data_IF_775855471402
#
_entry.id   IF_775855471402
#
_cell.length_a   1.000
_cell.length_b   1.000
_cell.length_c   1.000
_cell.angle_alpha   90.00
_cell.angle_beta   90.00
_cell.angle_gamma   90.00
#
_symmetry.space_group_name_H-M   'P 1'
#
loop_
_entity.id
_entity.type
_entity.pdbx_description
1 polymer ?
#
# COMPACT_ATOMS: atom_id res chain seq x y z
N UNK A 1 -21.98 -2.19 17.25
CA UNK A 1 -20.66 -1.81 17.95
C UNK A 1 -20.28 -0.67 17.27
N UNK A 2 -19.85 0.17 18.48
CA UNK A 2 -19.44 1.52 17.97
C UNK A 2 -17.98 1.06 17.39
N UNK A 3 -18.08 2.72 16.54
CA UNK A 3 -16.35 2.12 15.28
C UNK A 3 -15.48 2.61 15.75
N UNK A 4 -14.68 2.02 15.77
CA UNK A 4 -13.17 1.97 16.18
C UNK A 4 -12.67 3.88 15.55
N UNK A 5 -12.23 4.65 16.70
CA UNK A 5 -12.10 6.39 15.62
C UNK A 5 -10.70 5.54 15.21
N UNK A 6 -10.30 6.22 13.96
CA UNK A 6 -8.87 6.16 13.89
C UNK A 6 -8.36 7.29 13.01
N UNK A 7 -7.51 8.01 13.27
CA UNK A 7 -6.39 9.18 12.34
C UNK A 7 -5.84 8.43 10.73
N UNK A 8 -5.77 9.19 9.99
CA UNK A 8 -5.51 8.93 8.59
C UNK A 8 -4.49 9.78 8.45
N UNK A 9 -3.42 9.85 8.07
CA UNK A 9 -2.73 10.97 7.64
C UNK A 9 -1.94 10.49 6.20
N UNK A 10 -2.59 11.18 4.96
CA UNK A 10 -1.70 10.98 3.68
C UNK A 10 -1.37 11.91 2.70
N UNK A 11 -0.80 12.00 2.03
CA UNK A 11 0.07 12.70 1.40
C UNK A 11 1.01 12.02 0.19
N UNK A 12 1.77 12.88 -0.28
CA UNK A 12 2.95 12.76 -1.32
C UNK A 12 4.05 11.99 -0.69
N UNK A 13 5.27 11.38 -1.03
CA UNK A 13 6.97 11.45 -0.80
C UNK A 13 7.24 12.66 -0.25
N UNK A 14 8.02 13.30 0.65
CA UNK A 14 8.27 14.55 1.27
C UNK A 14 7.46 15.28 1.48
N UNK A 15 6.05 14.62 2.21
CA UNK A 15 5.11 15.94 2.81
C UNK A 15 5.55 16.28 3.70
N UNK A 16 5.85 15.54 4.69
CA UNK A 16 6.07 15.42 6.23
C UNK A 16 4.97 14.81 6.93
N UNK A 17 4.40 13.61 6.43
CA UNK A 17 3.11 13.18 6.92
C UNK A 17 4.17 12.31 7.99
N UNK A 18 5.47 11.86 8.52
CA UNK A 18 6.25 11.12 9.59
C UNK A 18 6.03 12.61 10.59
N UNK A 19 6.63 13.34 10.48
CA UNK A 19 6.42 14.51 11.26
C UNK A 19 5.43 14.74 12.21
N UNK A 20 4.08 15.15 11.01
CA UNK A 20 2.99 15.64 11.74
C UNK A 20 2.20 14.10 12.16
N UNK A 21 2.61 13.24 11.71
CA UNK A 21 2.22 11.39 12.77
C UNK A 21 2.37 11.65 14.06
N UNK A 22 4.20 11.39 14.42
CA UNK A 22 4.07 11.65 15.57
C UNK A 22 4.24 12.37 16.42
N UNK A 23 3.72 14.28 15.92
CA UNK A 23 3.38 15.07 16.50
C UNK A 23 1.89 14.97 17.01
N UNK A 24 0.69 14.22 16.41
CA UNK A 24 -0.48 13.97 16.50
C UNK A 24 -0.75 13.01 17.68
N UNK A 25 0.57 11.45 17.31
CA UNK A 25 0.57 10.59 18.53
C UNK A 25 1.15 11.18 19.90
N UNK A 26 2.14 12.48 20.13
CA UNK A 26 2.55 12.59 21.09
C UNK A 26 0.68 13.77 21.56
N UNK A 27 0.27 14.23 20.94
CA UNK A 27 -0.73 15.11 21.44
C UNK A 27 -2.19 14.53 21.92
N UNK A 28 -2.06 13.49 20.99
CA UNK A 28 -3.50 12.82 21.46
C UNK A 28 -3.12 10.82 21.97
N UNK A 29 -1.96 10.87 22.18
CA UNK A 29 -1.90 9.66 23.16
C UNK A 29 -2.16 8.36 21.91
N UNK A 30 -2.03 8.72 20.88
CA UNK A 30 -1.68 7.50 20.01
C UNK A 30 -0.71 6.57 19.11
N UNK A 31 -0.62 5.50 18.53
CA UNK A 31 0.27 4.79 17.97
C UNK A 31 0.01 4.96 16.90
N UNK A 32 1.04 4.85 16.23
CA UNK A 32 1.32 4.65 14.34
C UNK A 32 1.51 3.30 14.09
N UNK A 33 0.88 3.02 12.65
CA UNK A 33 0.59 1.59 11.89
C UNK A 33 0.96 2.73 10.29
N UNK A 34 1.86 1.95 9.95
CA UNK A 34 2.47 2.42 8.53
C UNK A 34 1.81 1.61 7.88
N UNK A 35 1.42 2.80 6.73
CA UNK A 35 0.55 2.30 5.46
C UNK A 35 1.69 2.80 3.94
N UNK A 36 2.76 2.20 4.47
CA UNK A 36 4.01 2.16 2.98
C UNK A 36 4.53 0.55 2.44
N UNK A 37 4.10 0.43 1.19
CA UNK A 37 4.36 -1.13 1.12
C UNK A 37 5.40 -1.31 0.90
N UNK A 38 6.32 -0.17 0.93
CA UNK A 38 7.89 -0.47 1.43
C UNK A 38 9.20 -0.64 2.12
N UNK A 39 8.39 0.26 3.26
CA UNK A 39 9.38 0.29 4.97
C UNK A 39 8.43 -0.86 5.26
N UNK A 40 7.73 -2.07 5.10
CA UNK A 40 7.84 -3.10 5.45
C UNK A 40 8.78 -4.19 5.52
N UNK A 41 9.87 -3.84 4.65
CA UNK A 41 10.57 -4.81 4.58
C UNK A 41 12.24 -4.43 5.16
N UNK A 42 12.66 -5.68 5.72
CA UNK A 42 14.18 -5.23 6.55
C UNK A 42 15.05 -4.76 5.42
N UNK A 43 15.75 -4.04 6.00
CA UNK A 43 17.00 -3.53 5.53
C UNK A 43 17.11 -2.72 4.21
N UNK A 44 16.03 -2.36 3.97
CA UNK A 44 15.95 -0.90 3.28
C UNK A 44 15.35 0.32 4.12
N UNK A 45 16.12 0.65 5.10
CA UNK A 45 15.97 1.87 5.68
C UNK A 45 15.98 3.44 5.17
N UNK A 46 17.54 3.38 4.33
CA UNK A 46 17.32 4.50 3.92
C UNK A 46 16.62 4.72 2.47
N UNK A 47 16.38 3.59 1.71
CA UNK A 47 15.51 3.86 0.66
C UNK A 47 14.28 4.12 0.39
N UNK A 48 13.94 3.48 1.63
CA UNK A 48 12.15 3.71 1.75
C UNK A 48 11.92 4.62 3.05
N UNK A 49 12.76 5.54 3.32
CA UNK A 49 13.18 6.22 4.98
C UNK A 49 11.96 6.33 5.90
N UNK A 50 12.71 5.25 6.59
CA UNK A 50 12.08 4.86 7.63
C UNK A 50 12.17 5.51 8.76
N UNK A 51 11.50 6.01 9.27
CA UNK A 51 11.45 6.86 10.65
C UNK A 51 12.76 6.33 11.54
N UNK A 52 13.69 6.90 12.02
CA UNK A 52 14.76 6.64 12.67
C UNK A 52 14.41 6.08 14.04
N UNK A 53 14.91 5.83 15.28
CA UNK A 53 14.34 5.62 16.57
C UNK A 53 14.38 7.10 16.76
N UNK A 54 15.48 7.80 16.87
CA UNK A 54 15.54 9.24 17.27
C UNK A 54 13.89 10.07 17.06
N UNK A 55 13.90 10.14 15.55
CA UNK A 55 12.70 10.43 14.69
C UNK A 55 11.68 10.00 15.58
N UNK A 56 11.46 8.97 15.67
CA UNK A 56 10.46 8.32 16.30
C UNK A 56 9.37 8.95 18.13
N UNK A 57 10.84 9.16 18.55
CA UNK A 57 10.36 9.99 19.84
C UNK A 57 9.89 9.34 20.89
N UNK A 58 10.10 7.78 20.58
CA UNK A 58 9.68 6.50 21.73
C UNK A 58 8.20 6.59 21.28
N UNK A 59 7.75 7.00 19.90
CA UNK A 59 6.13 6.64 19.85
C UNK A 59 6.20 5.18 18.95
N UNK A 60 5.51 4.21 19.98
CA UNK A 60 5.49 3.09 18.71
C UNK A 60 4.59 3.03 17.45
N UNK A 61 5.91 2.30 16.43
CA UNK A 61 5.37 2.21 15.00
C UNK A 61 5.05 0.68 14.77
N UNK A 62 3.97 0.23 13.93
CA UNK A 62 4.08 -0.91 13.32
C UNK A 62 4.10 -1.15 11.94
N UNK A 63 4.19 -2.20 11.18
CA UNK A 63 4.21 -2.31 10.18
C UNK A 63 5.31 -1.75 9.02
N UNK A 64 6.79 -1.80 9.92
CA UNK A 64 8.29 -1.11 9.70
C UNK A 64 8.94 -2.09 9.82
N UNK A 65 9.56 -2.52 9.26
CA UNK A 65 10.77 -3.54 8.99
C UNK A 65 10.79 -5.00 9.41
N UNK A 66 9.49 -5.53 9.15
CA UNK A 66 9.28 -7.30 9.89
C UNK A 66 9.16 -7.78 8.71
N UNK A 67 9.37 -7.95 7.38
CA UNK A 67 9.10 -8.53 6.39
C UNK A 67 10.66 -8.99 5.60
N UNK A 68 11.31 -10.29 5.83
CA UNK A 68 12.54 -10.70 4.99
C UNK A 68 12.66 -10.53 3.34
N UNK A 69 13.33 -9.51 2.44
CA UNK A 69 13.44 -9.27 1.40
C UNK A 69 13.24 -10.13 0.36
N UNK A 70 12.89 -11.65 0.82
CA UNK A 70 12.53 -12.39 -0.25
C UNK A 70 10.78 -13.08 -0.08
N UNK A 71 10.21 -12.06 0.95
CA UNK A 71 8.91 -12.71 1.25
C UNK A 71 8.04 -11.85 0.27
N UNK A 72 6.68 -12.38 -0.07
CA UNK A 72 5.67 -11.47 -0.92
C UNK A 72 4.35 -10.92 0.22
N UNK A 73 4.40 -9.88 -0.30
CA UNK A 73 3.59 -9.47 0.93
C UNK A 73 1.83 -8.31 0.15
N UNK A 74 1.19 -9.41 0.28
CA UNK A 74 0.03 -8.47 -0.15
C UNK A 74 -1.11 -7.49 0.51
N UNK A 75 -1.73 -7.10 -0.45
CA UNK A 75 -2.59 -6.59 0.40
C UNK A 75 -3.89 -6.73 1.41
N UNK A 76 -4.14 -8.03 1.12
CA UNK A 76 -4.77 -8.74 2.15
C UNK A 76 -3.91 -8.84 3.67
N UNK A 77 -2.82 -9.35 3.35
CA UNK A 77 -2.00 -9.52 4.21
C UNK A 77 -1.94 -8.13 5.33
N UNK A 78 -1.80 -7.13 4.48
CA UNK A 78 -1.40 -5.71 5.14
C UNK A 78 -2.66 -5.28 6.04
N UNK A 79 -4.06 -5.42 4.94
CA UNK A 79 -5.48 -5.40 6.36
C UNK A 79 -5.35 -6.16 7.33
N UNK A 80 -5.03 -7.40 7.15
CA UNK A 80 -5.17 -8.45 8.35
C UNK A 80 -4.01 -8.19 9.52
N UNK A 81 -3.10 -7.90 8.77
CA UNK A 81 -2.15 -7.29 10.32
C UNK A 81 -2.55 -6.13 11.17
N UNK A 82 -2.73 -4.85 9.96
CA UNK A 82 -3.13 -3.82 10.17
C UNK A 82 -4.47 -3.47 11.19
N UNK A 83 -5.24 -4.34 11.15
CA UNK A 83 -6.70 -4.73 11.59
C UNK A 83 -6.18 -5.05 12.86
N UNK A 84 -5.12 -6.68 13.49
CA UNK A 84 -5.29 -6.53 14.50
C UNK A 84 -4.25 -5.67 15.69
N UNK A 85 -3.21 -5.05 14.87
CA UNK A 85 -2.38 -3.81 15.28
C UNK A 85 -3.42 -2.43 16.13
N UNK A 86 -4.58 -2.37 15.17
CA UNK A 86 -5.58 -1.38 15.38
C UNK A 86 -6.36 -1.28 16.45
N UNK A 87 -6.94 -2.53 16.47
CA UNK A 87 -7.19 -3.50 17.62
C UNK A 87 -6.81 -3.21 18.86
N UNK A 88 -5.32 -3.99 18.84
CA UNK A 88 -4.95 -3.42 19.88
C UNK A 88 -4.49 -2.85 20.53
N UNK A 89 -3.99 -1.18 19.85
CA UNK A 89 -3.80 0.18 20.37
C UNK A 89 -5.59 0.58 20.59
N UNK A 90 -6.48 0.86 19.94
CA UNK A 90 -7.74 0.94 20.35
C UNK A 90 -8.23 0.08 22.22
N UNK A 91 -8.04 -1.09 22.38
CA UNK A 91 -8.24 -1.62 23.51
C UNK A 91 -7.22 -1.43 24.75
N UNK A 92 -5.54 -0.53 24.03
CA UNK A 92 -5.32 -0.22 25.40
C UNK A 92 -5.25 1.66 25.69
N UNK A 93 -7.10 1.73 25.29
CA UNK A 93 -7.01 3.26 25.56
C UNK A 93 -6.64 4.62 24.55
N UNK A 94 -5.75 4.15 23.12
CA UNK A 94 -4.93 4.73 22.72
C UNK A 94 -5.24 5.02 21.05
N UNK A 95 -4.95 6.14 20.45
CA UNK A 95 -5.61 6.15 19.39
C UNK A 95 -5.04 5.79 18.26
N UNK A 96 -5.77 4.61 17.24
CA UNK A 96 -4.42 4.73 16.11
C UNK A 96 -4.07 5.53 15.02
N UNK A 97 -3.03 5.50 14.37
CA UNK A 97 -2.72 6.69 13.95
C UNK A 97 -2.22 5.73 11.92
N UNK A 98 -3.25 5.99 11.14
CA UNK A 98 -2.47 5.26 10.02
C UNK A 98 -1.68 6.52 9.19
N UNK A 99 -0.65 6.21 8.66
CA UNK A 99 0.50 6.69 7.79
C UNK A 99 0.86 6.67 6.74
N UNK A 100 0.37 7.01 5.51
CA UNK A 100 1.28 6.40 4.37
C UNK A 100 1.19 7.11 3.56
N UNK A 101 1.51 6.43 2.01
CA UNK A 101 1.67 6.66 0.93
C UNK A 101 0.66 5.88 -0.01
N UNK A 102 0.41 4.83 0.12
CA UNK A 102 -0.26 3.48 -0.60
C UNK A 102 -1.50 3.52 -0.64
N UNK A 103 -1.77 4.00 -1.03
CA UNK A 103 -3.64 4.60 -1.43
C UNK A 103 -4.27 3.16 -1.17
N UNK A 104 -4.10 2.06 -1.76
CA UNK A 104 -4.87 0.79 -2.09
C UNK A 104 -4.70 0.44 0.13
N UNK A 105 -3.40 0.19 -0.06
CA UNK A 105 -3.44 -0.27 1.60
C UNK A 105 -4.43 0.46 2.04
N UNK A 106 -4.63 2.21 2.73
CA UNK A 106 -5.47 2.55 3.23
C UNK A 106 -7.19 2.61 2.91
N UNK A 107 -7.27 2.93 1.61
CA UNK A 107 -8.34 2.61 0.73
C UNK A 107 -8.90 1.13 1.18
N UNK A 108 -8.39 -0.05 1.04
CA UNK A 108 -8.44 -1.23 1.76
C UNK A 108 -9.16 -1.73 2.80
N UNK A 109 -8.42 -1.06 4.01
CA UNK A 109 -8.10 -0.70 5.31
C UNK A 109 -9.43 -0.09 5.77
N UNK A 110 -9.51 1.00 5.22
CA UNK A 110 -10.86 1.74 5.89
C UNK A 110 -12.23 1.39 5.04
N UNK A 111 -12.39 1.07 4.54
CA UNK A 111 -13.52 0.42 3.22
C UNK A 111 -13.66 -0.62 3.98
N UNK A 112 -13.28 -1.44 4.76
CA UNK A 112 -13.20 -2.71 5.19
C UNK A 112 -13.44 -4.15 4.21
N UNK A 113 -12.44 -3.72 2.83
CA UNK A 113 -12.04 -4.54 1.73
C UNK A 113 -11.65 -6.18 1.71
N UNK A 114 -12.78 -6.99 1.76
CA UNK A 114 -12.53 -8.19 2.03
C UNK A 114 -11.61 -8.80 0.67
N UNK A 115 -10.30 -9.09 0.43
CA UNK A 115 -9.85 -9.81 -0.54
C UNK A 115 -10.43 -11.10 -0.46
N UNK A 116 -10.79 -11.53 -1.47
CA UNK A 116 -11.03 -12.83 -1.65
C UNK A 116 -9.83 -13.65 -2.14
N UNK A 117 -9.43 -14.71 -1.66
CA UNK A 117 -7.90 -14.93 -1.88
C UNK A 117 -8.10 -16.35 -2.97
N UNK A 118 -8.03 -15.08 -4.46
CA UNK A 118 -7.90 -15.81 -5.48
C UNK A 118 -6.44 -16.11 -5.52
N UNK A 119 -6.56 -17.59 -5.53
CA UNK A 119 -4.99 -18.08 -5.77
C UNK A 119 -4.12 -17.60 -6.65
N UNK A 120 -2.98 -17.34 -6.91
CA UNK A 120 -1.57 -16.47 -7.88
C UNK A 120 -1.65 -17.60 -8.70
N UNK A 121 -1.84 -17.74 -9.88
CA UNK A 121 -1.69 -18.92 -10.98
C UNK A 121 -0.64 -18.58 -11.81
N UNK A 122 0.86 -18.65 -11.54
CA UNK A 122 1.66 -18.16 -11.88
C UNK A 122 1.77 -18.30 -13.58
N UNK A 123 1.89 -19.36 -13.85
CA UNK A 123 1.50 -20.56 -15.12
C UNK A 123 0.70 -19.52 -16.13
N UNK A 124 -0.37 -19.49 -15.63
CA UNK A 124 -1.55 -18.61 -15.90
C UNK A 124 -0.97 -17.36 -16.38
N UNK A 125 -0.49 -16.12 -15.40
CA UNK A 125 0.09 -15.24 -15.47
C UNK A 125 0.89 -14.77 -16.73
N UNK A 126 2.05 -16.03 -16.75
CA UNK A 126 2.80 -15.80 -17.84
C UNK A 126 2.51 -16.04 -19.12
N UNK A 127 1.48 -16.67 -18.94
CA UNK A 127 0.70 -17.43 -20.54
C UNK A 127 0.05 -15.92 -20.72
N UNK A 128 -0.91 -15.17 -20.20
CA UNK A 128 -1.30 -13.66 -20.18
C UNK A 128 -0.46 -12.70 -20.47
N UNK A 129 0.74 -13.11 -19.91
CA UNK A 129 1.94 -11.81 -20.44
C UNK A 129 2.29 -12.26 -21.65
N UNK A 130 2.62 -13.30 -22.10
CA UNK A 130 3.40 -13.20 -23.39
C UNK A 130 2.28 -13.17 -24.71
N UNK A 131 0.81 -13.49 -23.98
CA UNK A 131 -0.28 -12.98 -24.87
C UNK A 131 -0.40 -11.64 -25.91
N UNK A 132 0.32 -10.99 -24.48
CA UNK A 132 -0.08 -9.70 -24.49
C UNK A 132 1.21 -8.85 -24.97
N UNK A 133 2.61 -9.38 -24.59
CA UNK A 133 3.43 -8.94 -25.82
C UNK A 133 2.94 -9.59 -27.02
N UNK A 134 2.72 -10.78 -27.99
CA UNK A 134 2.67 -10.93 -29.12
C UNK A 134 1.00 -10.27 -29.75
N UNK A 135 0.05 -10.11 -28.83
CA UNK A 135 -1.27 -9.44 -29.88
C UNK A 135 -1.19 -7.77 -29.08
N UNK A 136 -0.21 -7.15 -28.55
CA UNK A 136 -0.80 -6.33 -28.03
C UNK A 136 -2.42 -5.84 -26.48
N UNK A 137 -1.60 -4.76 -25.98
CA UNK A 137 -2.33 -4.40 -24.81
C UNK A 137 -3.46 -4.10 -25.15
N UNK A 138 -4.19 -3.39 -26.38
CA UNK A 138 -5.59 -3.40 -27.47
C UNK A 138 -6.19 -4.49 -27.44
N UNK A 139 -5.68 -5.88 -27.76
CA UNK A 139 -6.57 -6.98 -27.85
C UNK A 139 -6.31 -7.68 -26.46
N UNK A 140 -5.94 -7.34 -25.45
CA UNK A 140 -5.79 -7.72 -24.42
C UNK A 140 -6.92 -7.23 -23.61
N UNK A 141 -7.33 -5.67 -23.48
CA UNK A 141 -8.41 -5.07 -23.02
C UNK A 141 -9.29 -5.66 -24.03
N UNK A 142 -9.45 -5.83 -25.36
CA UNK A 142 -10.59 -6.62 -26.29
C UNK A 142 -11.39 -7.48 -25.69
N UNK A 143 -10.27 -8.44 -24.78
CA UNK A 143 -10.71 -9.83 -24.43
C UNK A 143 -11.59 -9.52 -23.12
N UNK A 144 -10.63 -8.87 -22.53
CA UNK A 144 -11.30 -8.39 -20.92
C UNK A 144 -13.09 -8.00 -21.33
N UNK A 145 -13.13 -6.57 -22.12
CA UNK A 145 -14.32 -6.21 -22.58
C UNK A 145 -15.35 -7.40 -22.87
N UNK A 146 -15.15 -8.34 -23.23
CA UNK A 146 -15.85 -9.66 -24.10
C UNK A 146 -16.52 -10.04 -22.51
N UNK A 147 -15.75 -10.10 -21.32
CA UNK A 147 -15.86 -11.24 -20.14
C UNK A 147 -16.88 -9.96 -18.82
N UNK A 148 -15.95 -8.94 -18.97
CA UNK A 148 -16.78 -7.68 -17.87
C UNK A 148 -16.50 -6.56 -18.50
N UNK A 149 -17.31 -6.00 -19.32
CA UNK A 149 -17.52 -4.57 -19.96
C UNK A 149 -17.32 -3.40 -18.65
N UNK A 150 -18.00 -3.65 -17.73
CA UNK A 150 -18.00 -2.64 -16.90
C UNK A 150 -16.43 -2.53 -16.33
N UNK A 151 -15.74 -3.11 -15.97
CA UNK A 151 -14.35 -3.36 -15.43
C UNK A 151 -13.46 -2.75 -16.39
N UNK A 152 -13.65 -3.54 -17.63
CA UNK A 152 -12.93 -3.03 -18.85
C UNK A 152 -12.78 -1.51 -19.37
N UNK A 153 -14.27 -1.15 -19.13
CA UNK A 153 -15.04 0.78 -19.34
C UNK A 153 -13.96 1.49 -18.15
N UNK A 154 -13.21 0.98 -17.23
CA UNK A 154 -12.50 1.74 -16.34
C UNK A 154 -11.07 2.36 -16.35
N UNK A 155 -10.75 0.94 -17.58
CA UNK A 155 -9.18 1.18 -17.46
C UNK A 155 -8.95 1.64 -18.86
N UNK A 156 -7.34 1.91 -19.08
CA UNK A 156 -6.96 2.35 -20.55
C UNK A 156 -6.06 1.09 -20.74
N UNK A 157 -5.86 1.22 -22.07
CA UNK A 157 -4.97 -0.36 -22.75
C UNK A 157 -3.85 -0.52 -21.71
N UNK A 158 -2.80 1.14 -21.57
CA UNK A 158 -1.55 0.46 -20.93
C UNK A 158 -1.56 0.12 -19.53
N UNK A 159 -2.74 0.07 -18.75
CA UNK A 159 -2.62 -0.67 -17.50
C UNK A 159 -2.93 -1.98 -17.23
N UNK A 160 -1.56 -2.72 -18.19
CA UNK A 160 -1.51 -4.09 -18.80
C UNK A 160 -1.51 -4.85 -17.72
N UNK A 161 -1.28 -4.68 -16.40
CA UNK A 161 -0.83 -5.52 -15.41
C UNK A 161 -2.34 -5.70 -14.70
N UNK A 162 -3.53 -4.31 -14.66
CA UNK A 162 -4.41 -4.88 -14.02
C UNK A 162 -5.37 -5.75 -14.84
N UNK A 163 -5.04 -5.68 -16.93
CA UNK A 163 -6.20 -6.45 -17.18
C UNK A 163 -5.36 -7.51 -16.86
N UNK A 164 -4.32 -7.85 -17.26
CA UNK A 164 -3.45 -9.18 -16.82
C UNK A 164 -4.45 -9.99 -15.38
N UNK A 165 -4.59 -9.10 -14.43
CA UNK A 165 -4.79 -9.44 -13.32
C UNK A 165 -6.49 -9.98 -13.20
N UNK A 166 -7.18 -9.47 -13.62
CA UNK A 166 -8.78 -9.53 -13.96
C UNK A 166 -9.28 -10.77 -14.80
N UNK A 167 -8.21 -10.93 -16.04
CA UNK A 167 -8.14 -11.92 -17.37
C UNK A 167 -7.96 -13.31 -15.67
N UNK A 168 -6.93 -12.95 -15.03
CA UNK A 168 -6.24 -14.32 -14.09
C UNK A 168 -7.45 -14.63 -13.25
N UNK A 169 -7.52 -13.88 -12.35
CA UNK A 169 -8.82 -13.78 -11.91
C UNK A 169 -10.13 -14.81 -12.41
N UNK A 170 -10.66 -14.16 -13.83
CA UNK A 170 -11.74 -15.14 -13.89
C UNK A 170 -11.29 -16.30 -14.83
N UNK A 171 -10.47 -16.39 -15.24
CA UNK A 171 -9.98 -18.01 -15.55
C UNK A 171 -9.47 -18.65 -14.26
N UNK A 172 -9.27 -18.66 -13.77
CA UNK A 172 -9.08 -18.93 -12.04
C UNK A 172 -9.83 -19.69 -11.56
N UNK A 173 -11.13 -18.47 -11.43
CA UNK A 173 -12.28 -18.82 -10.21
C UNK A 173 -13.72 -18.65 -11.06
N UNK A 174 -13.73 -18.50 -12.53
CA UNK A 174 -15.07 -18.14 -13.31
C UNK A 174 -15.70 -16.71 -12.99
N UNK A 175 -15.07 -16.01 -11.80
CA UNK A 175 -15.88 -14.81 -11.59
C UNK A 175 -15.33 -13.53 -12.07
N UNK A 176 -16.18 -12.61 -12.77
CA UNK A 176 -15.28 -11.30 -13.07
C UNK A 176 -15.06 -10.45 -11.88
N UNK A 177 -14.27 -9.42 -12.42
CA UNK A 177 -13.57 -8.55 -11.54
C UNK A 177 -14.53 -7.78 -10.83
N UNK A 178 -15.38 -6.84 -11.76
CA UNK A 178 -16.92 -6.40 -11.24
C UNK A 178 -17.33 -6.80 -9.99
N UNK A 179 -17.61 -8.21 -10.37
CA UNK A 179 -18.67 -8.71 -9.05
C UNK A 179 -17.83 -9.07 -8.01
N UNK A 180 -16.50 -9.43 -8.09
CA UNK A 180 -15.57 -9.91 -6.97
C UNK A 180 -14.96 -8.75 -6.09
N UNK A 181 -15.36 -7.07 -7.08
CA UNK A 181 -15.00 -5.86 -6.52
C UNK A 181 -16.65 -5.48 -5.62
N UNK A 182 -17.59 -5.99 -6.09
CA UNK A 182 -18.96 -5.75 -5.39
C UNK A 182 -19.26 -6.52 -4.29
N UNK A 183 -18.38 -7.50 -4.27
CA UNK A 183 -18.80 -8.96 -2.90
C UNK A 183 -17.02 -8.52 -2.17
N UNK A 184 -16.54 -7.59 -2.43
CA UNK A 184 -15.31 -6.93 -1.65
C UNK A 184 -15.87 -6.16 -0.53
N UNK A 185 -16.69 -5.24 -1.30
CA UNK A 185 -17.45 -4.71 -0.54
C UNK A 185 -18.47 -4.53 0.68
N UNK A 186 -18.73 -5.56 0.82
CA UNK A 186 -20.65 -6.39 1.20
C UNK A 186 -20.59 -5.95 2.69
N UNK A 187 -19.24 -5.42 3.56
CA UNK A 187 -20.01 -5.09 4.98
C UNK A 187 -19.42 -3.71 5.31
N UNK A 188 -20.22 -2.79 6.10
CA UNK A 188 -19.59 -1.73 6.85
C UNK A 188 -18.13 -1.70 7.02
N UNK A 189 -17.37 -0.61 7.06
CA UNK A 189 -16.04 -0.21 7.56
C UNK A 189 -16.44 -0.45 9.52
N UNK A 190 -15.39 -1.13 9.78
CA UNK A 190 -15.48 -0.78 11.25
C UNK A 190 -15.29 0.46 12.46
N UNK A 191 -14.47 1.44 10.82
CA UNK A 191 -13.62 2.05 11.50
C UNK A 191 -14.47 3.77 11.41
N UNK A 192 -13.89 4.50 12.29
CA UNK A 192 -14.82 6.06 11.70
C UNK A 192 -13.27 7.09 11.65
N UNK A 193 -12.97 7.60 10.40
CA UNK A 193 -12.04 7.97 10.46
C UNK A 193 -11.94 9.36 9.87
N UNK A 194 -10.71 9.68 10.59
CA UNK A 194 -10.63 11.21 10.23
C UNK A 194 -9.37 11.39 9.19
N UNK A 195 -9.45 12.17 8.45
CA UNK A 195 -8.41 12.27 7.08
C UNK A 195 -7.85 13.46 7.42
N UNK A 196 -6.46 13.51 7.26
CA UNK A 196 -5.89 14.47 7.14
C UNK A 196 -4.49 14.77 5.87
N UNK A 197 -5.13 14.93 4.73
CA UNK A 197 -4.44 15.59 2.97
C UNK A 197 -3.30 16.03 3.27
N UNK A 198 -2.22 15.82 3.62
CA UNK A 198 -1.00 16.79 3.07
C UNK A 198 -1.16 16.97 1.25
N UNK A 199 -1.10 18.54 0.82
CA UNK A 199 -0.66 18.68 -0.13
C UNK A 199 -0.03 19.69 0.03
N UNK A 200 0.78 20.40 -1.45
CA UNK A 200 1.44 21.32 -1.35
C UNK A 200 1.12 22.22 -2.70
N UNK A 201 0.89 23.45 -2.51
CA UNK A 201 -0.24 24.20 -3.84
C UNK A 201 0.83 24.64 -4.88
N UNK A 202 2.48 24.48 -4.40
CA UNK A 202 3.83 24.74 -5.39
C UNK A 202 4.21 23.48 -5.82
N UNK A 203 4.30 22.50 -7.27
CA UNK A 203 4.81 21.60 -6.67
C UNK A 203 6.39 21.76 -6.99
N UNK A 204 6.86 23.31 -7.42
CA UNK A 204 8.14 22.82 -7.25
C UNK A 204 9.00 22.66 -6.07
N UNK A 205 8.25 23.26 -5.25
CA UNK A 205 8.84 23.31 -3.69
C UNK A 205 8.47 21.64 -2.83
N UNK A 206 7.54 20.97 -3.42
CA UNK A 206 7.66 19.37 -3.87
C UNK A 206 8.42 18.79 -4.20
N UNK A 207 9.30 19.11 -4.82
CA UNK A 207 10.30 18.83 -6.13
C UNK A 207 11.52 18.71 -5.41
N UNK A 208 11.91 20.03 -5.03
CA UNK A 208 12.63 20.06 -4.33
C UNK A 208 13.33 19.63 -2.98
N UNK A 209 12.03 19.37 -2.05
CA UNK A 209 12.21 18.21 -1.41
C UNK A 209 12.34 17.12 -1.18
N UNK A 210 12.04 16.79 -2.73
CA UNK A 210 12.50 15.32 -3.08
C UNK A 210 13.53 15.34 -3.35
N UNK A 211 14.29 16.11 -4.29
CA UNK A 211 15.95 16.27 -4.54
C UNK A 211 16.75 16.01 -3.60
N UNK A 212 16.25 16.95 -2.22
CA UNK A 212 17.23 16.90 -1.65
C UNK A 212 16.98 15.74 -0.49
N UNK A 213 16.03 15.30 -0.46
CA UNK A 213 15.82 14.03 0.32
C UNK A 213 16.60 12.61 -0.45
N UNK A 214 16.66 12.58 -1.83
CA UNK A 214 17.89 11.76 -2.63
C UNK A 214 18.94 11.86 -2.00
N UNK A 215 19.68 13.76 -2.24
CA UNK A 215 20.67 14.02 -2.10
C UNK A 215 21.37 12.82 -0.71
N UNK A 216 20.26 13.42 0.40
CA UNK A 216 20.57 13.34 1.98
C UNK A 216 20.53 11.51 1.88
N UNK A 217 19.92 11.27 1.25
CA UNK A 217 19.86 9.08 1.17
C UNK A 217 20.96 8.60 0.71
N UNK A 218 21.94 9.55 -0.63
CA UNK A 218 22.51 9.22 -1.06
C UNK A 218 24.51 9.44 0.15
N UNK A 219 24.23 10.58 0.63
CA UNK A 219 24.89 11.14 1.60
C UNK A 219 25.07 9.70 2.99
N UNK A 220 23.55 9.59 3.53
CA UNK A 220 23.74 8.35 4.48
C UNK A 220 24.10 7.62 4.06
N UNK A 221 24.29 6.74 2.84
CA UNK A 221 25.15 5.32 2.07
C UNK A 221 24.01 4.87 1.34
N UNK A 222 22.67 5.55 0.93
CA UNK A 222 21.91 4.68 -0.05
C UNK A 222 22.40 3.65 -0.74
N UNK A 223 23.34 3.42 -1.57
CA UNK A 223 24.31 3.10 -2.68
C UNK A 223 24.60 1.50 -2.08
N UNK A 224 24.97 1.90 -0.43
CA UNK A 224 25.36 0.74 0.13
C UNK A 224 24.85 -0.66 0.69
N UNK A 225 23.32 0.40 1.20
CA UNK A 225 22.20 -0.37 1.04
C UNK A 225 21.35 -1.19 0.20
N UNK A 226 21.54 -0.81 -0.89
CA UNK A 226 21.24 -1.31 -2.14
C UNK A 226 21.84 -2.40 -2.49
N UNK A 227 23.43 -2.32 -2.39
CA UNK A 227 24.31 -3.17 -2.64
C UNK A 227 23.94 -4.61 -1.65
N UNK A 228 24.05 -4.19 -0.12
CA UNK A 228 24.05 -5.44 0.78
C UNK A 228 22.21 -5.82 1.07
N UNK A 229 21.39 -4.90 0.04
CA UNK A 229 20.11 -5.27 0.01
C UNK A 229 19.82 -6.68 -1.57
N UNK A 230 20.51 -6.36 -2.35
CA UNK A 230 20.72 -7.29 -3.72
C UNK A 230 21.58 -8.61 -3.27
N UNK A 231 22.68 -8.00 -2.48
CA UNK A 231 24.03 -9.14 -2.34
C UNK A 231 22.79 -10.42 -1.38
N UNK A 232 21.78 -9.89 -0.78
CA UNK A 232 21.18 -10.95 -0.04
C UNK A 232 19.91 -11.77 -0.51
N UNK A 233 19.82 -11.43 -1.83
CA UNK A 233 18.47 -11.63 -2.72
C UNK A 233 19.36 -13.05 -3.91
N UNK A 234 20.57 -13.17 -3.98
CA UNK A 234 21.39 -13.82 -4.45
C UNK A 234 20.94 -15.55 -3.98
#
# INVERSE_FOLDING_TARGET
>A
MDKIKILVIVGPTASGKTALSISCAEKFGGEIVSADSMQIYEGLDIATAKPTADEMHGIKHYMIGFLPADKTYSVADYVCDAEKYIKDIHVRGKLPIIVGGTGLYIDSLVNNIKFTQSPTDNELRVKLQKECEEKGSEAMLSKLRAIDPDYAASLHPNNVKRIIRALEIYYSTGENMSSALKKSISEPSQYEPVFIGINYRDRAKLYERIDKRVDLMLDNGLLKEAETYLGNMG
#
